data_IF_672453044980
#
_entry.id   IF_672453044980
#
_cell.length_a   1.000
_cell.length_b   1.000
_cell.length_c   1.000
_cell.angle_alpha   90.00
_cell.angle_beta   90.00
_cell.angle_gamma   90.00
#
_symmetry.space_group_name_H-M   'P 1'
#
loop_
_entity.id
_entity.type
_entity.pdbx_description
1 polymer ?
#
# COMPACT_ATOMS: atom_id res chain seq x y z
N UNK A 1 3.72 0.25 -11.95
CA UNK A 1 3.05 0.36 -13.16
C UNK A 1 2.26 -1.20 -13.46
N UNK A 2 2.88 -2.85 -13.26
CA UNK A 2 1.98 -3.63 -12.74
C UNK A 2 0.77 -3.74 -12.02
N UNK A 3 0.78 -3.35 -10.75
CA UNK A 3 -0.56 -3.13 -10.27
C UNK A 3 -1.74 -2.49 -10.95
N UNK A 4 -1.04 -1.30 -11.63
CA UNK A 4 -2.20 -0.21 -12.40
C UNK A 4 -2.75 -0.91 -13.23
N UNK A 5 -1.85 -1.65 -14.25
CA UNK A 5 -2.16 -2.19 -15.28
C UNK A 5 -3.21 -3.76 -15.15
N UNK A 6 -2.95 -4.57 -13.84
CA UNK A 6 -3.94 -5.64 -13.70
C UNK A 6 -4.83 -5.44 -13.18
N UNK A 7 -5.03 -4.19 -12.24
CA UNK A 7 -6.58 -3.80 -11.72
C UNK A 7 -7.33 -2.66 -12.83
N UNK A 8 -6.68 -2.73 -14.10
CA UNK A 8 -7.18 -1.77 -15.51
C UNK A 8 -7.36 0.07 -14.69
N UNK A 9 -5.59 0.32 -13.61
CA UNK A 9 -6.25 1.56 -13.18
C UNK A 9 -4.98 2.45 -13.47
N UNK A 10 -5.09 3.73 -13.41
CA UNK A 10 -3.79 4.60 -13.31
C UNK A 10 -2.82 4.76 -12.41
N UNK A 11 -1.69 4.02 -12.46
CA UNK A 11 -0.55 5.08 -11.99
C UNK A 11 -1.14 5.82 -10.27
N UNK A 12 -1.58 6.94 -10.95
CA UNK A 12 -1.82 8.12 -10.16
C UNK A 12 -2.68 7.20 -9.05
N UNK A 13 -3.84 6.48 -9.31
CA UNK A 13 -5.07 5.99 -8.35
C UNK A 13 -4.28 5.06 -7.75
N UNK A 14 -3.20 4.35 -7.70
CA UNK A 14 -2.46 3.43 -7.52
C UNK A 14 -1.40 4.31 -6.28
N UNK A 15 -0.85 5.59 -6.39
CA UNK A 15 -0.02 6.36 -5.24
C UNK A 15 -0.90 6.90 -4.95
N UNK A 16 -2.65 7.75 -5.03
CA UNK A 16 -3.39 7.77 -3.95
C UNK A 16 -3.64 6.94 -2.89
N UNK A 17 -4.18 5.91 -3.35
CA UNK A 17 -4.27 4.61 -2.59
C UNK A 17 -2.70 4.21 -1.64
N UNK A 18 -1.74 4.28 -2.12
CA UNK A 18 -0.49 3.97 -1.54
C UNK A 18 -0.74 4.79 -0.55
N UNK A 19 -0.50 6.57 -0.53
CA UNK A 19 -0.31 7.84 0.41
C UNK A 19 -1.82 7.54 1.14
N UNK A 20 -2.83 6.88 0.84
CA UNK A 20 -4.04 6.26 1.94
C UNK A 20 -3.39 5.61 3.10
N UNK A 21 -2.64 4.17 2.59
CA UNK A 21 -2.51 3.08 3.47
C UNK A 21 -1.11 3.89 4.33
N UNK A 22 0.06 4.21 3.65
CA UNK A 22 0.92 5.15 4.41
C UNK A 22 0.33 5.88 5.73
N UNK A 23 -0.65 6.93 5.75
CA UNK A 23 -1.39 7.57 6.37
C UNK A 23 -2.11 6.93 7.21
N UNK A 24 -2.93 5.90 7.13
CA UNK A 24 -4.01 5.20 7.99
C UNK A 24 -3.23 4.51 8.86
N UNK A 25 -1.93 3.49 8.44
CA UNK A 25 -0.71 3.26 9.36
C UNK A 25 0.14 3.89 10.11
N UNK A 26 -0.06 5.08 9.46
CA UNK A 26 1.03 6.25 9.83
C UNK A 26 2.58 5.56 9.76
N UNK A 27 2.98 5.44 8.91
CA UNK A 27 4.04 4.85 8.02
C UNK A 27 4.98 5.76 7.13
N UNK A 28 6.34 5.71 7.43
CA UNK A 28 6.81 6.78 6.39
C UNK A 28 6.82 6.22 5.47
N UNK A 29 6.99 4.71 4.99
CA UNK A 29 7.19 4.49 3.84
C UNK A 29 6.55 3.02 3.31
N UNK A 30 6.90 2.29 2.40
CA UNK A 30 5.93 1.09 1.65
C UNK A 30 6.70 -0.21 2.71
N UNK A 31 7.98 -0.13 3.15
CA UNK A 31 8.43 -1.40 3.64
C UNK A 31 7.90 -1.39 4.83
N UNK A 32 7.84 -0.26 6.04
CA UNK A 32 7.32 0.25 6.91
C UNK A 32 6.02 -0.64 7.42
N UNK A 33 5.10 -0.05 6.29
CA UNK A 33 3.73 -0.16 6.36
C UNK A 33 3.88 -1.67 5.85
N UNK A 34 4.34 -2.05 5.07
CA UNK A 34 4.01 -4.00 5.18
C UNK A 34 4.45 -4.21 6.49
N UNK A 35 5.17 -4.09 7.13
CA UNK A 35 5.73 -4.64 8.29
C UNK A 35 4.60 -4.32 9.79
N UNK A 36 4.27 -3.44 9.26
CA UNK A 36 2.79 -3.19 10.33
C UNK A 36 2.23 -4.06 10.20
N UNK A 37 1.82 -4.03 8.61
CA UNK A 37 0.53 -4.85 8.02
C UNK A 37 0.71 -6.80 8.94
N UNK A 38 1.93 -7.25 8.92
CA UNK A 38 2.17 -8.73 9.24
C UNK A 38 2.08 -8.46 10.73
N UNK A 39 2.58 -7.20 11.47
CA UNK A 39 2.74 -7.28 13.21
C UNK A 39 1.22 -7.04 13.21
N UNK A 40 0.06 -6.52 12.81
CA UNK A 40 -0.90 -6.40 12.91
C UNK A 40 -2.11 -7.32 12.44
N UNK A 41 -1.49 -8.17 11.96
CA UNK A 41 -2.19 -9.44 10.78
C UNK A 41 -2.89 -9.14 10.15
N UNK A 42 -3.18 -7.62 9.21
CA UNK A 42 -3.52 -7.17 7.85
C UNK A 42 -3.18 -8.06 7.01
N UNK A 43 -2.34 -8.07 6.61
CA UNK A 43 -1.57 -8.93 5.78
C UNK A 43 -0.76 -10.30 6.54
N UNK A 44 -1.07 -11.23 4.94
CA UNK A 44 0.28 -12.61 5.10
C UNK A 44 1.10 -12.52 3.93
N UNK A 45 1.95 -13.26 4.20
CA UNK A 45 3.01 -14.29 3.01
C UNK A 45 2.81 -15.41 3.15
#
# INVERSE_FOLDING_TARGET
>A
REIAADLFLSEKTIKAHVSSILRKLNAEDRTEAVTIGLRRGLISL
#
